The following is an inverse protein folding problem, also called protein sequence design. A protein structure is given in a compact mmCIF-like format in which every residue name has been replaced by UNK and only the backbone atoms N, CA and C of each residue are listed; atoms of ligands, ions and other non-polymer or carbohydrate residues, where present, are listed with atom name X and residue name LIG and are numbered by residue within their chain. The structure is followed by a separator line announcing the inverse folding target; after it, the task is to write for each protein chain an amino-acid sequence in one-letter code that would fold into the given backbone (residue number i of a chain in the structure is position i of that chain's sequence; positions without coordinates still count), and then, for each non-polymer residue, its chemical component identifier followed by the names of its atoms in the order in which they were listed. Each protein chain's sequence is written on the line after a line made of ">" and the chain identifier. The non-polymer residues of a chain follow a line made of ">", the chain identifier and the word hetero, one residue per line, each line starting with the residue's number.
data_IF_954002730701
#
_entry.id   IF_954002730701
#
_cell.length_a   1.000
_cell.length_b   1.000
_cell.length_c   1.000
_cell.angle_alpha   90.00
_cell.angle_beta   90.00
_cell.angle_gamma   90.00
#
_symmetry.space_group_name_H-M   'P 1'
#
loop_
_entity.id
_entity.type
_entity.pdbx_description
1 polymer ?
#
# COMPACT_ATOMS: atom_id res chain seq x y z
N UNK A 1 9.86 52.89 15.57
CA UNK A 1 9.20 51.89 14.59
C UNK A 1 9.91 51.21 13.54
N UNK A 2 11.30 51.24 13.19
CA UNK A 2 12.28 50.69 12.35
C UNK A 2 12.45 49.12 12.86
N UNK A 3 13.08 49.16 14.20
CA UNK A 3 13.51 47.58 15.10
C UNK A 3 12.01 47.12 15.12
N UNK A 4 11.20 47.07 15.31
CA UNK A 4 9.94 46.21 15.52
C UNK A 4 9.42 45.77 14.35
N UNK A 5 9.50 46.38 13.12
CA UNK A 5 8.88 46.17 12.12
C UNK A 5 10.20 44.81 11.74
N UNK A 6 11.49 45.48 12.20
CA UNK A 6 12.62 43.71 11.49
C UNK A 6 12.30 42.68 12.49
N UNK A 7 11.90 43.00 13.18
CA UNK A 7 12.06 42.29 14.03
C UNK A 7 10.58 40.97 13.96
N UNK A 8 9.38 41.50 13.72
CA UNK A 8 8.16 40.90 13.10
C UNK A 8 8.39 40.74 11.55
N UNK A 9 9.87 40.83 11.25
CA UNK A 9 9.34 40.37 9.60
C UNK A 9 10.73 38.84 9.58
N UNK A 10 11.38 39.21 10.76
CA UNK A 10 12.27 37.87 11.18
C UNK A 10 11.74 36.64 11.35
N UNK A 11 10.78 37.09 12.37
CA UNK A 11 9.81 36.12 13.36
C UNK A 11 8.80 35.38 11.84
N UNK A 12 8.14 36.25 11.09
CA UNK A 12 7.53 36.03 10.15
C UNK A 12 8.35 35.01 9.20
N UNK A 13 9.44 35.19 9.04
CA UNK A 13 10.25 34.67 8.16
C UNK A 13 10.58 33.22 8.38
N UNK A 14 11.40 32.81 9.79
CA UNK A 14 11.59 31.49 10.93
C UNK A 14 9.95 30.86 10.70
N UNK A 15 8.86 31.28 11.19
CA UNK A 15 7.63 30.45 10.83
C UNK A 15 7.38 30.04 9.80
N UNK A 16 7.76 30.99 8.42
CA UNK A 16 7.96 30.84 7.41
C UNK A 16 8.30 29.22 6.96
N UNK A 17 9.68 29.70 7.20
CA UNK A 17 11.02 28.92 6.70
C UNK A 17 10.51 27.56 7.56
N UNK A 18 10.31 27.36 8.76
CA UNK A 18 9.59 25.83 9.71
C UNK A 18 8.93 25.17 8.99
N UNK A 19 8.10 26.79 9.07
CA UNK A 19 6.22 25.75 7.96
C UNK A 19 6.59 24.94 6.78
N UNK A 20 7.23 25.84 5.71
CA UNK A 20 7.99 24.56 4.78
C UNK A 20 8.88 23.68 5.22
N UNK A 21 9.95 23.62 5.79
CA UNK A 21 10.80 22.52 6.91
C UNK A 21 9.44 21.20 6.95
N UNK A 22 8.80 21.83 7.89
CA UNK A 22 8.21 20.71 8.44
C UNK A 22 7.05 20.30 7.36
N UNK A 23 6.06 21.19 6.60
CA UNK A 23 5.32 20.62 4.92
C UNK A 23 6.17 19.67 4.50
N UNK A 24 7.37 19.66 4.12
CA UNK A 24 8.51 18.86 3.30
C UNK A 24 8.89 17.65 3.99
N UNK A 25 8.75 18.08 5.76
CA UNK A 25 9.31 16.50 6.26
C UNK A 25 7.81 15.19 6.22
N UNK A 26 6.55 16.11 6.39
CA UNK A 26 5.56 15.44 6.21
C UNK A 26 4.64 14.98 4.80
N UNK A 27 5.18 15.64 3.94
CA UNK A 27 4.66 15.64 2.32
C UNK A 27 4.15 14.06 2.01
N UNK A 28 5.08 13.19 2.68
CA UNK A 28 5.04 11.96 2.15
C UNK A 28 3.03 11.65 3.51
N UNK A 29 3.23 11.98 4.38
CA UNK A 29 2.13 11.81 5.38
C UNK A 29 0.61 12.47 4.59
N UNK A 30 0.84 13.19 4.46
CA UNK A 30 0.16 14.57 3.64
C UNK A 30 -0.82 13.74 2.18
N UNK A 31 0.42 13.17 1.31
CA UNK A 31 -0.08 13.00 -0.10
C UNK A 31 -0.98 11.60 0.19
N UNK A 32 -0.35 10.89 1.06
CA UNK A 32 -0.98 9.44 1.52
C UNK A 32 -2.92 9.86 2.04
N UNK A 33 -2.60 10.77 3.32
CA UNK A 33 -4.14 11.33 2.99
C UNK A 33 -5.11 11.66 2.33
N UNK A 34 -4.39 12.33 1.51
CA UNK A 34 -4.85 13.04 -0.09
C UNK A 34 -5.62 12.02 -0.95
N UNK A 35 -4.81 10.75 -0.63
CA UNK A 35 -5.25 9.98 -1.78
C UNK A 35 -6.14 8.77 -1.40
N UNK A 36 -6.09 8.67 -0.07
CA UNK A 36 -7.12 7.94 0.82
C UNK A 36 -8.58 8.70 0.57
N UNK A 37 -8.19 9.68 1.25
CA UNK A 37 -9.66 10.64 0.87
C UNK A 37 -10.41 10.71 -0.53
N UNK A 38 -9.73 10.88 -1.28
CA UNK A 38 -9.88 11.34 -2.65
C UNK A 38 -10.23 9.56 -3.44
N UNK A 39 -9.95 8.74 -2.47
CA UNK A 39 -10.72 6.86 -2.95
C UNK A 39 -12.08 6.85 -2.77
N UNK A 40 -12.94 5.96 -3.73
CA UNK A 40 -14.12 6.35 -3.42
C UNK A 40 -14.22 4.48 -3.74
N UNK A 41 -14.33 3.62 -3.01
CA UNK A 41 -14.47 2.24 -2.85
C UNK A 41 -15.68 1.72 -3.65
N UNK A 42 -16.33 0.72 -4.59
CA UNK A 42 -16.69 0.09 -4.81
C UNK A 42 -17.37 -0.60 -3.09
N UNK A 43 -18.50 -1.05 -3.76
CA UNK A 43 -19.03 -1.96 -3.24
C UNK A 43 -18.63 -3.23 -3.10
N UNK A 44 -18.25 -3.76 -4.15
CA UNK A 44 -17.86 -4.98 -4.30
C UNK A 44 -15.95 -5.00 -3.28
N UNK A 45 -15.45 -3.71 -3.41
CA UNK A 45 -14.17 -3.43 -2.67
C UNK A 45 -14.31 -3.72 -1.04
N UNK A 46 -15.45 -3.02 -0.94
CA UNK A 46 -16.02 -2.58 0.80
C UNK A 46 -16.18 -3.85 1.11
N UNK A 47 -17.09 -4.74 0.55
CA UNK A 47 -17.56 -6.19 1.05
C UNK A 47 -16.15 -6.87 1.03
N UNK A 48 -15.04 -7.28 0.64
CA UNK A 48 -13.57 -7.75 0.33
C UNK A 48 -12.74 -7.31 1.56
N UNK A 49 -13.02 -6.02 1.80
CA UNK A 49 -12.57 -5.83 3.14
C UNK A 49 -12.68 -6.28 4.15
N UNK A 50 -13.98 -6.28 4.43
CA UNK A 50 -14.52 -6.65 5.72
C UNK A 50 -14.38 -8.50 5.59
N UNK A 51 -15.04 -8.97 4.55
CA UNK A 51 -14.40 -10.42 4.22
C UNK A 51 -12.94 -10.92 4.45
N UNK A 52 -12.22 -9.95 4.46
CA UNK A 52 -10.36 -9.87 4.31
C UNK A 52 -10.04 -10.04 6.54
N UNK A 53 -11.03 -8.90 6.78
CA UNK A 53 -11.24 -8.78 8.19
C UNK A 53 -10.22 -7.65 8.09
N UNK A 54 -9.54 -6.98 7.21
CA UNK A 54 -8.40 -6.09 7.45
C UNK A 54 -8.61 -4.98 8.81
N UNK A 55 -7.78 -4.73 9.31
CA UNK A 55 -7.60 -3.85 10.46
C UNK A 55 -8.13 -2.58 9.88
N UNK A 56 -8.38 -1.10 11.06
CA UNK A 56 -8.52 -0.17 10.32
C UNK A 56 -6.88 0.39 9.75
N UNK A 57 -5.82 0.09 9.96
CA UNK A 57 -4.42 0.59 9.38
C UNK A 57 -4.51 -0.48 8.07
N UNK A 58 -4.88 -1.59 8.05
CA UNK A 58 -4.44 -2.46 6.70
C UNK A 58 -5.62 -1.21 6.43
N UNK A 59 -7.26 -1.27 6.21
CA UNK A 59 -7.94 -0.60 5.20
C UNK A 59 -7.31 0.60 4.77
N UNK A 60 -6.27 1.55 5.75
CA UNK A 60 -6.12 2.35 5.26
C UNK A 60 -4.93 2.06 4.09
N UNK A 61 -3.83 1.24 4.25
CA UNK A 61 -2.80 0.62 3.33
C UNK A 61 -3.51 0.51 2.06
N UNK A 62 -4.33 -0.73 2.37
CA UNK A 62 -5.13 -0.75 1.01
C UNK A 62 -6.11 0.51 0.21
N UNK A 63 -6.65 1.07 0.73
CA UNK A 63 -7.15 2.17 0.06
C UNK A 63 -6.57 3.38 -0.61
N UNK A 64 -5.00 3.67 0.40
CA UNK A 64 -4.25 4.05 -0.03
C UNK A 64 -3.44 3.69 -1.87
N UNK A 65 -3.98 2.17 -2.08
CA UNK A 65 -3.41 1.90 -3.38
C UNK A 65 -4.50 1.95 -4.33
N UNK A 66 -5.39 2.65 -3.99
CA UNK A 66 -7.20 2.70 -4.68
C UNK A 66 -7.22 1.35 -5.44
N UNK A 67 -7.43 0.33 -4.50
CA UNK A 67 -7.62 -1.08 -5.30
C UNK A 67 -8.95 -1.26 -6.13
N UNK A 68 -8.58 -2.27 -6.67
CA UNK A 68 -9.95 -2.17 -7.67
C UNK A 68 -9.98 -3.46 -8.20
N UNK A 69 -11.34 -4.71 -7.98
CA UNK A 69 -11.08 -5.69 -8.57
C UNK A 69 -12.07 -5.74 -9.98
N UNK A 70 -11.17 -6.57 -11.19
CA UNK A 70 -11.51 -6.48 -12.65
C UNK A 70 -11.41 -7.73 -12.87
N UNK A 71 -12.26 -7.70 -13.90
CA UNK A 71 -12.47 -9.00 -14.85
C UNK A 71 -11.04 -9.81 -15.55
N UNK A 72 -10.90 -10.78 -15.90
CA UNK A 72 -9.71 -10.94 -17.14
C UNK A 72 -8.72 -10.35 -18.18
N UNK A 73 -9.67 -9.16 -18.86
CA UNK A 73 -8.96 -8.78 -19.90
C UNK A 73 -8.52 -7.60 -19.07
N UNK A 74 -9.17 -7.00 -18.54
CA UNK A 74 -8.64 -5.51 -17.14
C UNK A 74 -7.33 -6.48 -16.49
N UNK A 75 -7.70 -6.54 -15.99
CA UNK A 75 -6.67 -7.62 -14.77
C UNK A 75 -5.46 -8.09 -15.61
N UNK A 76 -5.40 -8.49 -17.16
CA UNK A 76 -4.09 -9.01 -17.35
C UNK A 76 -3.44 -8.18 -18.54
N UNK A 77 -4.09 -7.39 -18.14
CA UNK A 77 -3.48 -5.65 -19.25
C UNK A 77 -2.74 -4.65 -18.41
N UNK A 78 -2.91 -4.92 -17.15
CA UNK A 78 -2.49 -4.54 -16.04
C UNK A 78 -1.30 -5.96 -15.32
N UNK A 79 -1.48 -6.56 -14.98
CA UNK A 79 -0.74 -7.62 -14.07
C UNK A 79 -0.25 -8.42 -15.13
N UNK A 80 1.31 -8.54 -15.31
CA UNK A 80 1.63 -9.29 -15.99
C UNK A 80 1.95 -10.72 -15.24
N UNK A 81 1.87 -11.99 -15.69
CA UNK A 81 2.49 -13.14 -15.26
C UNK A 81 3.99 -13.32 -15.39
N UNK A 82 4.80 -13.46 -14.30
CA UNK A 82 6.20 -13.88 -14.84
C UNK A 82 6.38 -15.14 -15.41
N UNK A 83 5.31 -16.21 -15.36
CA UNK A 83 5.41 -17.33 -15.58
C UNK A 83 4.20 -17.95 -15.84
N UNK A 84 3.96 -18.48 -16.99
CA UNK A 84 3.23 -18.93 -18.30
C UNK A 84 1.93 -19.79 -16.85
N UNK A 85 2.78 -20.75 -15.83
CA UNK A 85 1.93 -21.72 -14.89
C UNK A 85 1.51 -21.19 -14.01
N UNK A 86 1.64 -20.02 -13.69
CA UNK A 86 0.98 -19.09 -12.56
C UNK A 86 0.18 -19.16 -12.19
N UNK A 87 -0.58 -18.79 -11.13
CA UNK A 87 -1.94 -18.35 -11.11
C UNK A 87 -1.49 -17.07 -10.29
N UNK A 88 -1.96 -16.06 -11.11
CA UNK A 88 -1.48 -14.35 -10.79
C UNK A 88 -3.16 -14.18 -10.26
N UNK A 89 -3.38 -13.71 -9.25
CA UNK A 89 -4.97 -13.27 -9.07
C UNK A 89 -4.55 -11.68 -8.47
N UNK A 90 -3.68 -11.41 -8.01
CA UNK A 90 -3.34 -9.34 -7.61
C UNK A 90 -1.90 -9.21 -8.02
N UNK A 91 -1.74 -8.09 -8.14
CA UNK A 91 -0.63 -7.05 -8.38
C UNK A 91 -0.77 -5.57 -7.41
N UNK A 92 0.12 -5.66 -6.92
CA UNK A 92 0.58 -4.06 -6.70
C UNK A 92 1.33 -3.36 -7.55
N UNK A 93 1.39 -2.24 -8.46
CA UNK A 93 2.06 -1.87 -9.04
C UNK A 93 2.77 -0.31 -8.36
N UNK A 94 3.88 -0.13 -8.30
CA UNK A 94 4.67 0.93 -7.05
C UNK A 94 4.47 1.75 -8.11
N UNK A 95 4.48 2.15 -9.43
CA UNK A 95 4.72 3.29 -10.42
C UNK A 95 3.19 3.82 -10.31
N UNK A 96 2.54 3.51 -10.19
CA UNK A 96 1.18 3.76 -9.99
C UNK A 96 0.63 4.14 -8.90
N UNK A 97 0.79 3.30 -8.02
CA UNK A 97 0.63 3.03 -6.71
C UNK A 97 -0.71 2.46 -6.29
N UNK A 98 -0.80 1.45 -6.95
CA UNK A 98 -2.66 0.77 -7.44
C UNK A 98 -2.72 -0.66 -7.37
N UNK A 99 -3.15 -1.25 -6.80
CA UNK A 99 -4.09 -2.74 -6.39
C UNK A 99 -4.68 -3.18 -7.72
N UNK A 100 -4.45 -4.03 -7.94
CA UNK A 100 -5.28 -4.42 -9.29
C UNK A 100 -5.59 -6.08 -8.49
N UNK A 101 -6.42 -6.46 -8.34
CA UNK A 101 -7.68 -7.80 -8.10
C UNK A 101 -8.18 -8.37 -9.00
N UNK A 102 -7.97 -9.65 -9.24
CA UNK A 102 -8.73 -10.79 -10.00
C UNK A 102 -10.25 -10.97 -10.00
N UNK A 103 -11.24 -10.48 -10.35
CA UNK A 103 -12.77 -10.99 -10.05
C UNK A 103 -12.86 -12.47 -9.98
N UNK A 104 -12.92 -13.11 -8.67
CA UNK A 104 -12.78 -14.85 -9.07
C UNK A 104 -14.25 -15.28 -9.06
N UNK A 105 -14.71 -15.76 -9.64
CA UNK A 105 -16.42 -16.07 -9.65
C UNK A 105 -16.57 -17.53 -9.24
N UNK A 106 -15.51 -18.52 -9.20
CA UNK A 106 -15.72 -19.58 -8.45
C UNK A 106 -15.23 -19.97 -7.63
N UNK A 107 -16.76 -20.66 -7.26
CA UNK A 107 -16.89 -21.06 -5.21
C UNK A 107 -16.19 -21.91 -4.65
N UNK A 108 -15.30 -22.95 -5.72
CA UNK A 108 -13.74 -23.93 -5.36
C UNK A 108 -12.87 -22.84 -4.33
N UNK A 109 -12.39 -21.68 -4.57
CA UNK A 109 -11.69 -20.46 -4.50
C UNK A 109 -12.18 -19.54 -3.56
N UNK A 110 -13.02 -20.05 -2.59
CA UNK A 110 -13.53 -19.10 -1.70
C UNK A 110 -13.01 -18.54 -1.21
N UNK A 111 -12.29 -17.67 -0.56
CA UNK A 111 -11.57 -16.85 0.15
C UNK A 111 -10.16 -16.46 -0.26
N UNK A 112 -10.12 -16.88 -1.06
CA UNK A 112 -8.76 -16.77 -1.97
C UNK A 112 -8.53 -14.89 -2.49
N UNK A 113 -9.67 -13.97 -3.01
CA UNK A 113 -9.10 -13.16 -2.97
C UNK A 113 -9.22 -12.11 -1.58
N UNK A 114 -9.61 -12.81 -0.61
CA UNK A 114 -9.33 -12.08 0.57
C UNK A 114 -8.10 -11.51 1.02
N UNK A 115 -7.58 -13.71 0.61
CA UNK A 115 -5.91 -13.52 1.22
C UNK A 115 -5.25 -12.45 0.39
N UNK A 116 -5.55 -12.71 -1.11
CA UNK A 116 -4.91 -11.80 -2.16
C UNK A 116 -4.98 -10.47 -1.95
N UNK A 117 -6.30 -9.61 -1.07
CA UNK A 117 -6.18 -8.41 -0.92
C UNK A 117 -5.11 -8.25 0.70
N UNK A 118 -4.85 -9.15 1.21
CA UNK A 118 -4.27 -8.93 2.37
C UNK A 118 -2.77 -8.80 2.13
N UNK A 119 -2.32 -9.98 0.83
CA UNK A 119 -0.59 -9.90 0.25
C UNK A 119 -0.84 -8.48 -0.50
N UNK A 120 -1.65 -7.96 -1.49
CA UNK A 120 -0.77 -6.89 -2.00
C UNK A 120 -1.15 -5.63 -1.22
N UNK A 121 -2.01 -5.71 -0.08
CA UNK A 121 -2.02 -4.54 0.86
C UNK A 121 -0.62 -4.61 1.29
N UNK A 122 0.04 -5.92 2.06
CA UNK A 122 1.29 -5.85 2.48
C UNK A 122 2.00 -5.24 1.77
N UNK A 123 2.62 -5.04 0.19
CA UNK A 123 3.00 -5.08 -0.44
C UNK A 123 3.24 -3.15 -0.54
N UNK A 124 1.91 -2.54 -0.24
CA UNK A 124 1.83 -1.52 0.21
C UNK A 124 1.98 -1.02 1.38
N UNK A 125 1.83 -1.26 2.32
CA UNK A 125 3.35 -1.28 3.79
C UNK A 125 4.44 -1.39 3.91
N UNK A 126 5.01 -2.30 3.08
CA UNK A 126 6.00 -2.37 2.75
C UNK A 126 6.60 -1.08 2.14
N UNK A 127 5.93 -0.67 1.09
CA UNK A 127 6.48 0.31 0.26
C UNK A 127 6.98 1.89 1.20
N UNK A 128 5.73 1.89 2.35
CA UNK A 128 6.14 3.09 2.84
C UNK A 128 7.26 2.94 4.27
N UNK A 129 7.63 1.90 4.12
CA UNK A 129 8.72 1.56 5.18
C UNK A 129 10.09 2.02 5.13
N UNK A 130 10.69 3.15 5.88
CA UNK A 130 11.75 3.83 5.83
C UNK A 130 13.04 2.67 5.29
N UNK A 131 13.80 3.11 4.74
CA UNK A 131 14.99 2.38 4.95
C UNK A 131 15.61 1.31 6.00
N UNK A 132 15.89 2.37 6.97
CA UNK A 132 16.47 1.65 8.23
C UNK A 132 15.06 0.66 9.28
N UNK A 133 13.95 1.06 9.09
CA UNK A 133 12.77 0.15 9.26
C UNK A 133 12.85 -1.33 8.39
N UNK A 134 13.25 -1.17 6.92
CA UNK A 134 13.31 -2.38 6.10
C UNK A 134 14.62 -3.03 6.81
N UNK A 135 15.60 -2.51 7.32
CA UNK A 135 17.14 -3.31 7.71
C UNK A 135 16.60 -4.10 9.06
N UNK A 136 15.49 -2.80 10.02
CA UNK A 136 15.28 -4.12 11.34
C UNK A 136 14.13 -4.72 10.47
N UNK A 137 13.67 -5.03 9.42
CA UNK A 137 12.44 -6.42 9.35
C UNK A 137 12.86 -6.84 8.90
N UNK A 138 14.00 -6.80 7.75
CA UNK A 138 14.71 -8.08 7.09
C UNK A 138 14.81 -9.38 8.03
N UNK A 139 15.79 -9.27 8.94
CA UNK A 139 16.09 -10.45 9.58
C UNK A 139 14.81 -11.18 10.27
N UNK A 140 13.94 -10.33 10.64
CA UNK A 140 12.80 -11.05 11.18
C UNK A 140 12.03 -11.85 9.83
N UNK A 141 11.67 -11.32 8.97
CA UNK A 141 11.31 -12.07 7.79
C UNK A 141 12.13 -13.31 7.46
N UNK A 142 13.36 -13.11 7.75
CA UNK A 142 14.01 -14.06 7.36
C UNK A 142 13.99 -15.17 8.10
N UNK A 143 14.13 -15.18 9.70
CA UNK A 143 13.56 -16.02 10.73
C UNK A 143 12.51 -16.76 10.56
N UNK A 144 11.21 -15.83 10.02
CA UNK A 144 10.10 -16.40 10.01
C UNK A 144 9.90 -17.36 8.80
N UNK A 145 10.24 -16.90 7.48
CA UNK A 145 10.66 -17.44 6.66
C UNK A 145 11.18 -18.89 6.99
N UNK A 146 12.66 -19.08 7.74
CA UNK A 146 13.12 -20.24 7.92
C UNK A 146 12.18 -21.12 8.90
N UNK A 147 11.42 -20.92 9.27
CA UNK A 147 10.05 -21.44 9.70
C UNK A 147 9.36 -22.36 9.03
N UNK A 148 9.07 -21.78 8.06
CA UNK A 148 8.42 -22.49 6.42
C UNK A 148 8.96 -23.77 5.98
N UNK A 149 8.70 -24.67 6.47
CA UNK A 149 9.05 -26.32 5.97
C UNK A 149 7.99 -26.72 4.86
N UNK A 150 7.57 -25.91 4.01
CA UNK A 150 7.03 -26.30 3.00
C UNK A 150 6.90 -26.19 1.19
N UNK A 151 7.66 -27.13 0.70
CA UNK A 151 8.54 -27.21 -0.56
C UNK A 151 7.95 -26.78 -1.54
N UNK A 152 6.19 -26.90 -1.35
CA UNK A 152 6.26 -26.11 -2.66
C UNK A 152 5.61 -24.35 -2.34
N UNK A 153 6.33 -23.70 -1.24
CA UNK A 153 6.74 -22.28 -1.11
C UNK A 153 8.25 -22.47 -1.50
N UNK A 154 8.93 -23.10 -1.14
CA UNK A 154 10.21 -22.85 -1.52
C UNK A 154 10.73 -22.71 -3.11
N UNK A 155 9.46 -23.75 -3.55
CA UNK A 155 9.52 -23.53 -5.55
C UNK A 155 9.15 -22.15 -5.64
N UNK A 156 8.15 -21.71 -5.44
CA UNK A 156 7.89 -20.34 -5.44
C UNK A 156 8.70 -18.82 -5.02
N UNK A 157 9.45 -19.13 -4.37
CA UNK A 157 10.37 -18.22 -3.91
C UNK A 157 11.82 -17.90 -4.68
#
# INVERSE_FOLDING_TARGET
>A
MSKLRKVVGSVASLVFVGGLIALALNFQLLRDQLRVWQYQPSSAIITLTDRASLSDRGKHYFYLAHPKLEGANEFNQECQRAEPKSALLGCYKPSTETIHLYDVDDPALEGVEEVTAAHEMLHVAYSRLSAAEKILLSPLLEAAYATVKDAKFEERM
#
